data_IF_967742878865
#
_entry.id   IF_967742878865
#
_cell.length_a   1.000
_cell.length_b   1.000
_cell.length_c   1.000
_cell.angle_alpha   90.00
_cell.angle_beta   90.00
_cell.angle_gamma   90.00
#
_symmetry.space_group_name_H-M   'P 1'
#
loop_
_entity.id
_entity.type
_entity.pdbx_description
1 polymer ?
#
# COMPACT_ATOMS: atom_id res chain seq x y z
N UNK A 1 -17.53 0.25 -6.26
CA UNK A 1 -17.44 -0.88 -4.99
C UNK A 1 -16.26 -1.66 -5.15
N UNK A 2 -15.10 -1.50 -4.89
CA UNK A 2 -13.76 -1.63 -5.17
C UNK A 2 -13.66 -3.17 -4.26
N UNK A 3 -14.00 -2.86 -3.16
CA UNK A 3 -13.85 -4.03 -1.65
C UNK A 3 -14.45 -5.20 -2.10
N UNK A 4 -15.64 -4.67 -2.65
CA UNK A 4 -16.49 -6.09 -2.84
C UNK A 4 -15.89 -6.71 -4.57
N UNK A 5 -15.75 -6.21 -5.11
CA UNK A 5 -15.12 -6.83 -6.98
C UNK A 5 -13.68 -6.86 -6.12
N UNK A 6 -12.66 -6.80 -5.59
CA UNK A 6 -11.64 -7.00 -5.67
C UNK A 6 -11.15 -8.05 -4.31
N UNK A 7 -12.02 -8.26 -3.10
CA UNK A 7 -11.89 -9.02 -2.16
C UNK A 7 -13.33 -10.16 -1.71
N UNK A 8 -13.75 -10.04 -2.57
CA UNK A 8 -15.10 -10.68 -2.19
C UNK A 8 -16.28 -10.42 -1.17
N UNK A 9 -15.76 -9.25 -0.66
CA UNK A 9 -16.26 -8.86 1.15
C UNK A 9 -16.98 -7.69 1.03
N UNK A 10 -18.33 -7.78 1.72
CA UNK A 10 -19.10 -6.58 2.24
C UNK A 10 -18.56 -6.37 3.31
N UNK A 11 -18.73 -4.69 3.21
CA UNK A 11 -18.52 -3.86 4.22
C UNK A 11 -19.31 -3.44 5.05
N UNK A 12 -19.30 -4.01 6.01
CA UNK A 12 -20.94 -4.19 6.71
C UNK A 12 -20.91 -2.84 7.68
N UNK A 13 -20.01 -2.26 8.09
CA UNK A 13 -19.70 -1.77 9.42
C UNK A 13 -18.47 -1.08 8.91
N UNK A 14 -18.72 0.86 9.25
CA UNK A 14 -17.62 1.86 8.55
C UNK A 14 -17.58 2.50 10.11
N UNK A 15 -16.62 2.67 10.40
CA UNK A 15 -15.85 3.16 11.68
C UNK A 15 -15.23 4.60 11.36
N UNK A 16 -15.95 5.89 12.04
CA UNK A 16 -15.03 7.11 11.81
C UNK A 16 -14.65 7.81 12.86
N UNK A 17 -13.78 9.07 12.99
CA UNK A 17 -14.29 9.81 13.86
C UNK A 17 -15.38 11.00 13.98
N UNK A 18 -15.37 11.81 14.77
CA UNK A 18 -16.44 12.86 14.56
C UNK A 18 -15.92 14.39 13.71
N UNK A 19 -15.01 13.70 12.65
CA UNK A 19 -14.97 14.83 11.05
C UNK A 19 -16.27 15.31 10.50
N UNK A 20 -16.32 16.52 10.45
CA UNK A 20 -17.73 16.53 9.68
C UNK A 20 -18.05 16.09 8.43
N UNK A 21 -16.69 16.03 7.38
CA UNK A 21 -16.93 15.23 6.10
C UNK A 21 -17.56 14.17 6.23
N UNK A 22 -17.69 13.26 7.30
CA UNK A 22 -18.15 11.50 7.49
C UNK A 22 -19.80 12.09 7.85
N UNK A 23 -20.05 13.24 8.04
CA UNK A 23 -21.52 13.17 8.41
C UNK A 23 -22.34 13.80 7.15
N UNK A 24 -21.83 13.93 5.68
CA UNK A 24 -22.48 15.17 4.73
C UNK A 24 -23.47 13.55 4.12
N UNK A 25 -24.68 14.54 4.11
CA UNK A 25 -25.67 13.83 3.35
C UNK A 25 -25.69 12.81 2.22
N UNK A 26 -24.80 13.26 1.35
CA UNK A 26 -24.20 12.11 0.40
C UNK A 26 -23.94 10.78 0.84
N UNK A 27 -22.55 11.01 1.94
CA UNK A 27 -22.62 9.69 2.65
C UNK A 27 -23.10 8.86 3.25
N UNK A 28 -23.97 9.39 4.06
CA UNK A 28 -24.73 8.89 4.84
C UNK A 28 -25.87 8.27 3.94
N UNK A 29 -26.43 8.76 3.21
CA UNK A 29 -27.84 8.35 1.99
C UNK A 29 -26.74 6.97 1.60
N UNK A 30 -26.14 7.04 1.01
CA UNK A 30 -24.90 5.73 0.25
C UNK A 30 -24.74 4.57 1.28
N UNK A 31 -24.34 4.86 2.73
CA UNK A 31 -24.39 3.86 3.75
C UNK A 31 -25.80 3.31 4.02
N UNK A 32 -26.60 3.72 3.77
CA UNK A 32 -28.27 3.59 4.19
C UNK A 32 -28.29 2.54 2.52
N UNK A 33 -27.92 3.28 1.44
CA UNK A 33 -28.66 2.56 0.35
C UNK A 33 -27.61 0.77 0.09
N UNK A 34 -26.41 1.37 1.13
CA UNK A 34 -25.76 -0.21 0.78
C UNK A 34 -25.61 -1.24 1.93
N UNK A 35 -26.82 -0.51 3.23
CA UNK A 35 -26.99 -1.41 4.63
C UNK A 35 -25.55 -1.47 5.14
N UNK A 36 -24.77 -0.25 4.90
CA UNK A 36 -23.78 0.22 6.00
C UNK A 36 -23.64 0.91 7.36
N UNK A 37 -23.61 0.48 8.48
CA UNK A 37 -23.42 0.33 9.74
C UNK A 37 -22.56 1.84 10.16
N UNK A 38 -22.83 2.81 9.62
CA UNK A 38 -21.86 4.07 10.19
C UNK A 38 -21.89 4.39 11.57
N UNK A 39 -20.43 3.66 12.16
CA UNK A 39 -20.16 4.04 13.47
C UNK A 39 -19.21 5.55 13.59
N UNK A 40 -19.79 6.29 14.51
CA UNK A 40 -18.56 7.43 14.87
C UNK A 40 -18.21 7.12 16.31
N UNK A 41 -16.89 7.51 16.98
CA UNK A 41 -16.41 7.67 18.01
C UNK A 41 -16.90 9.15 18.34
N UNK A 42 -18.12 9.57 19.35
CA UNK A 42 -17.76 10.53 20.42
C UNK A 42 -17.03 10.33 21.51
N UNK A 43 -15.79 11.05 21.34
CA UNK A 43 -14.87 11.90 22.87
C UNK A 43 -13.83 10.58 22.88
N UNK A 44 -13.78 9.42 22.46
CA UNK A 44 -13.17 8.65 22.92
C UNK A 44 -11.66 8.56 22.50
N UNK A 45 -10.35 8.96 22.80
CA UNK A 45 -9.42 8.99 22.30
C UNK A 45 -8.87 7.60 22.13
N UNK A 46 -9.14 6.18 22.68
CA UNK A 46 -8.77 4.94 22.35
C UNK A 46 -9.17 4.41 21.39
N UNK A 47 -10.78 4.78 20.22
CA UNK A 47 -11.02 4.15 19.31
C UNK A 47 -10.14 4.86 18.13
N UNK A 48 -10.01 6.09 17.86
CA UNK A 48 -8.93 6.31 16.93
C UNK A 48 -7.75 5.76 17.50
N UNK A 49 -7.22 5.62 17.97
CA UNK A 49 -5.41 4.77 18.14
C UNK A 49 -5.28 3.51 17.47
N UNK A 50 -6.00 3.14 16.97
CA UNK A 50 -6.13 1.90 15.59
C UNK A 50 -5.71 2.46 14.85
N UNK A 51 -6.34 3.75 14.23
CA UNK A 51 -5.51 3.84 12.66
C UNK A 51 -4.85 4.53 13.17
N UNK A 52 -4.47 5.42 13.76
CA UNK A 52 -3.48 6.14 14.25
C UNK A 52 -1.80 5.36 14.08
N UNK A 53 -2.36 4.74 14.83
CA UNK A 53 -1.11 3.57 15.49
C UNK A 53 -0.61 2.92 13.77
N UNK A 54 -2.01 2.73 13.37
CA UNK A 54 -1.23 2.01 11.75
C UNK A 54 -0.96 2.87 11.03
N UNK A 55 -1.00 4.03 10.76
CA UNK A 55 -0.92 5.18 10.10
C UNK A 55 0.85 5.77 10.31
N UNK A 56 1.03 5.48 12.09
CA UNK A 56 2.47 5.90 12.67
C UNK A 56 3.26 4.51 12.31
N UNK A 57 2.93 3.31 11.79
CA UNK A 57 3.84 2.34 11.49
C UNK A 57 3.84 2.63 10.05
N UNK A 58 3.20 2.50 9.39
CA UNK A 58 3.24 3.26 7.63
C UNK A 58 4.62 3.89 7.92
N UNK A 59 4.31 5.38 8.06
CA UNK A 59 5.21 6.35 7.99
C UNK A 59 6.49 5.62 8.36
N UNK A 60 6.52 5.24 9.84
CA UNK A 60 8.04 4.68 10.46
C UNK A 60 8.75 3.32 9.16
N UNK A 61 8.23 2.62 8.79
CA UNK A 61 8.15 1.75 7.61
C UNK A 61 8.84 2.40 6.41
N UNK A 62 7.93 3.80 6.11
CA UNK A 62 8.61 4.36 4.95
C UNK A 62 9.81 5.44 5.07
N UNK A 63 9.43 5.70 6.27
CA UNK A 63 11.08 6.22 6.88
C UNK A 63 12.20 5.24 6.62
N UNK A 64 12.54 4.36 7.17
CA UNK A 64 12.68 3.35 7.20
C UNK A 64 13.41 2.38 5.41
N UNK A 65 12.72 2.76 4.77
CA UNK A 65 12.71 2.14 3.38
C UNK A 65 13.45 3.54 3.06
N UNK A 66 13.33 4.76 3.02
CA UNK A 66 14.32 5.85 2.23
C UNK A 66 15.73 6.01 3.07
N UNK A 67 15.40 6.01 4.42
CA UNK A 67 16.57 6.09 5.08
C UNK A 67 17.71 5.51 5.04
N UNK A 68 17.42 4.32 4.67
CA UNK A 68 18.00 2.95 4.76
C UNK A 68 19.01 2.23 3.36
N UNK A 69 17.93 2.67 2.77
CA UNK A 69 18.28 2.61 1.05
C UNK A 69 18.65 3.72 0.03
N UNK A 70 18.96 4.63 1.21
CA UNK A 70 19.30 6.24 0.17
C UNK A 70 18.68 6.54 -0.54
N UNK A 71 17.05 6.34 -0.71
CA UNK A 71 16.42 6.64 -1.79
C UNK A 71 16.03 8.20 -1.48
N UNK A 72 16.24 9.22 -2.64
CA UNK A 72 15.81 10.61 -3.04
C UNK A 72 14.60 10.73 -2.30
N UNK A 73 13.92 11.99 -1.20
CA UNK A 73 12.40 12.05 -0.47
C UNK A 73 11.58 12.15 -2.04
N UNK A 74 11.50 12.68 -3.11
CA UNK A 74 11.27 12.31 -3.97
C UNK A 74 9.91 11.57 -4.49
N UNK A 75 10.81 10.23 -4.05
CA UNK A 75 10.20 9.31 -4.29
C UNK A 75 9.32 8.18 -2.77
N UNK A 76 8.72 9.03 -2.12
CA UNK A 76 8.17 9.07 -0.59
C UNK A 76 7.26 8.26 -1.34
N UNK A 77 5.91 8.20 -2.41
CA UNK A 77 4.92 7.35 -2.77
C UNK A 77 5.56 5.75 -3.40
N UNK A 78 6.42 5.42 -3.93
CA UNK A 78 6.77 4.57 -4.30
C UNK A 78 7.48 3.79 -2.64
N UNK A 79 7.97 4.40 -1.58
CA UNK A 79 8.32 3.85 -0.47
C UNK A 79 7.27 4.05 0.01
N UNK A 80 6.44 4.24 0.35
CA UNK A 80 4.69 4.21 0.68
C UNK A 80 3.81 2.79 0.34
N UNK A 81 4.09 2.97 -0.92
CA UNK A 81 3.42 1.64 -1.77
C UNK A 81 4.44 0.21 -1.03
N UNK A 82 5.56 0.62 -0.84
CA UNK A 82 6.41 -0.30 -1.31
C UNK A 82 5.96 -1.01 0.77
N UNK A 83 5.82 0.12 1.68
CA UNK A 83 5.73 -0.29 2.96
C UNK A 83 4.31 -0.32 3.45
N UNK A 84 3.55 -0.28 2.49
CA UNK A 84 2.08 -0.91 2.83
C UNK A 84 1.84 -2.64 2.05
N UNK A 85 2.84 -3.08 0.75
CA UNK A 85 2.52 -4.25 0.78
C UNK A 85 3.58 -4.82 1.40
N UNK A 86 4.11 -4.44 2.14
CA UNK A 86 5.77 -5.34 2.92
C UNK A 86 4.59 -5.51 4.19
N UNK A 87 3.90 -4.46 5.20
CA UNK A 87 2.96 -4.98 6.26
C UNK A 87 2.37 -5.63 5.66
N UNK A 88 1.45 -5.91 4.31
CA UNK A 88 0.69 -6.82 4.36
C UNK A 88 0.83 -8.25 3.73
N UNK A 89 1.98 -8.72 3.28
CA UNK A 89 2.77 -9.72 3.28
C UNK A 89 3.08 -10.26 4.52
N UNK A 90 3.75 -9.55 5.55
CA UNK A 90 4.43 -9.83 6.69
C UNK A 90 3.46 -10.37 8.04
N UNK A 91 3.71 -11.34 8.66
CA UNK A 91 3.09 -11.84 9.61
C UNK A 91 2.52 -10.90 10.88
N UNK A 92 1.49 -11.25 10.98
CA UNK A 92 0.64 -10.32 12.30
C UNK A 92 0.52 -10.72 13.57
N UNK A 93 1.20 -10.52 14.91
CA UNK A 93 0.22 -11.13 15.93
C UNK A 93 -1.09 -10.98 16.40
N UNK A 94 -1.79 -9.96 16.03
CA UNK A 94 -2.75 -9.33 16.06
C UNK A 94 -3.61 -10.37 15.30
N UNK A 95 -3.36 -10.87 13.85
CA UNK A 95 -3.93 -11.51 13.59
C UNK A 95 -3.49 -13.40 13.82
N UNK A 96 -3.06 -13.79 14.83
CA UNK A 96 -2.27 -15.12 15.82
C UNK A 96 -0.93 -15.21 14.59
N UNK A 97 -0.66 -14.60 14.06
CA UNK A 97 0.64 -15.10 13.29
C UNK A 97 0.09 -14.81 12.16
N UNK A 98 -0.75 -14.90 11.15
CA UNK A 98 -1.55 -14.67 9.87
C UNK A 98 -0.56 -13.80 9.51
N UNK A 99 -0.67 -13.82 8.12
CA UNK A 99 -0.51 -12.96 6.99
C UNK A 99 -1.51 -12.13 6.34
N UNK A 100 -1.58 -10.75 6.55
CA UNK A 100 -2.81 -9.99 6.39
C UNK A 100 -3.59 -10.13 4.33
N UNK A 101 -2.43 -10.09 3.82
CA UNK A 101 -3.04 -10.48 2.33
C UNK A 101 -3.80 -11.79 2.34
N UNK A 102 -3.23 -13.03 2.99
CA UNK A 102 -3.82 -14.69 3.14
C UNK A 102 -4.93 -14.54 3.25
N UNK A 103 -5.08 -13.89 4.75
CA UNK A 103 -6.72 -13.58 5.43
C UNK A 103 -7.66 -12.66 4.15
N UNK A 104 -7.35 -11.92 3.47
CA UNK A 104 -8.48 -11.19 2.62
C UNK A 104 -8.65 -11.85 1.26
N UNK A 105 -7.34 -12.42 1.02
CA UNK A 105 -7.40 -13.46 -0.55
C UNK A 105 -6.80 -14.41 -0.49
N UNK A 106 -7.92 -15.35 0.26
CA UNK A 106 -7.11 -17.10 1.00
C UNK A 106 -6.70 -17.80 -0.61
N UNK A 107 -7.60 -17.81 -1.98
CA UNK A 107 -6.77 -18.86 -2.81
C UNK A 107 -6.29 -17.89 -3.85
N UNK A 108 -5.65 -16.69 -3.53
CA UNK A 108 -4.30 -15.94 -4.61
C UNK A 108 -2.84 -16.39 -3.87
N UNK A 109 -2.23 -16.68 -4.47
CA UNK A 109 -0.62 -16.74 -4.18
C UNK A 109 -0.05 -15.28 -3.54
N UNK A 110 0.94 -16.02 -2.67
CA UNK A 110 1.22 -14.32 -1.71
C UNK A 110 2.17 -13.56 -2.17
N UNK A 111 2.73 -14.50 -3.67
CA UNK A 111 3.34 -13.65 -4.44
C UNK A 111 3.37 -13.77 -5.56
N UNK A 112 2.93 -13.10 -6.66
CA UNK A 112 2.75 -12.98 -7.98
C UNK A 112 4.21 -13.31 -8.89
N UNK A 113 5.27 -12.58 -8.83
CA UNK A 113 6.35 -12.83 -8.74
C UNK A 113 7.32 -12.55 -7.82
N UNK A 114 8.05 -13.48 -7.81
CA UNK A 114 9.49 -13.18 -6.79
C UNK A 114 10.05 -12.11 -6.17
N UNK A 115 9.63 -11.57 -4.67
CA UNK A 115 9.93 -10.40 -4.31
C UNK A 115 11.63 -9.97 -4.50
N UNK A 116 11.56 -9.05 -5.11
CA UNK A 116 12.65 -7.62 -5.70
C UNK A 116 12.84 -7.34 -4.16
N UNK A 117 14.00 -6.40 -3.65
CA UNK A 117 14.55 -5.91 -2.85
C UNK A 117 14.54 -4.45 -3.28
N UNK A 118 13.54 -3.60 -2.56
CA UNK A 118 13.66 -2.18 -2.83
C UNK A 118 14.57 -1.72 -3.01
N UNK A 119 14.98 -0.65 -3.93
CA UNK A 119 16.12 0.41 -4.34
C UNK A 119 16.98 -0.76 -4.91
N UNK A 120 16.94 -2.05 -4.97
CA UNK A 120 17.87 -2.65 -6.12
C UNK A 120 18.23 -2.57 -7.04
N UNK A 121 19.49 -2.37 -7.55
CA UNK A 121 20.16 -2.17 -9.04
C UNK A 121 20.07 -2.91 -9.62
N UNK A 122 18.84 -2.71 -10.78
CA UNK A 122 18.41 -3.20 -12.29
C UNK A 122 19.27 -2.82 -13.51
N UNK A 123 19.45 -3.54 -14.55
CA UNK A 123 19.82 -2.90 -15.82
C UNK A 123 18.21 -3.09 -16.48
N UNK A 124 17.80 -1.95 -17.32
CA UNK A 124 16.48 -2.29 -18.27
C UNK A 124 17.13 -2.46 -19.38
N UNK A 125 16.84 -2.84 -20.25
CA UNK A 125 16.83 -3.51 -22.16
C UNK A 125 16.62 -1.67 -22.62
N UNK A 126 17.06 -1.25 -23.84
CA UNK A 126 16.43 -0.10 -24.23
C UNK A 126 16.38 -1.19 -25.87
N UNK A 127 14.82 -0.56 -25.91
CA UNK A 127 14.01 -1.04 -27.43
C UNK A 127 14.09 0.21 -27.92
N UNK A 128 15.49 0.75 -28.77
CA UNK A 128 15.13 1.68 -29.64
C UNK A 128 15.35 1.27 -30.82
N UNK A 129 14.72 2.23 -31.89
CA UNK A 129 15.31 1.60 -32.89
C UNK A 129 16.14 3.04 -33.33
N UNK A 130 17.62 2.53 -33.96
CA UNK A 130 18.90 3.47 -34.19
C UNK A 130 19.90 3.41 -33.12
N UNK A 131 19.65 2.45 -32.46
CA UNK A 131 21.12 2.37 -31.84
C UNK A 131 22.35 1.40 -32.37
N UNK A 132 23.20 1.97 -32.44
CA UNK A 132 24.67 1.40 -32.87
C UNK A 132 25.25 -0.06 -32.31
N UNK A 133 25.87 -0.80 -32.86
CA UNK A 133 26.33 -1.78 -32.58
C UNK A 133 27.32 -1.45 -31.17
N UNK A 134 27.75 -0.57 -30.66
CA UNK A 134 28.49 0.00 -29.75
C UNK A 134 27.80 0.36 -28.56
N UNK A 135 26.61 1.38 -28.99
CA UNK A 135 25.96 1.70 -27.62
C UNK A 135 25.66 1.17 -26.82
N UNK A 136 25.83 1.31 -25.84
CA UNK A 136 24.66 0.67 -24.41
C UNK A 136 23.51 0.42 -24.48
N UNK A 137 23.43 -1.20 -24.18
CA UNK A 137 21.93 -2.07 -24.64
C UNK A 137 21.52 -1.99 -23.45
N UNK A 138 21.83 -1.75 -22.04
CA UNK A 138 20.97 -1.54 -21.16
C UNK A 138 21.35 -0.48 -20.39
N UNK A 139 20.64 0.67 -19.70
CA UNK A 139 20.31 1.74 -18.67
C UNK A 139 20.16 0.78 -17.42
N UNK A 140 21.27 1.00 -16.21
CA UNK A 140 21.56 1.00 -15.14
C UNK A 140 20.11 1.68 -14.10
N UNK A 141 19.02 1.23 -13.47
CA UNK A 141 18.17 1.60 -12.58
C UNK A 141 18.05 1.30 -11.36
N UNK A 142 17.37 1.70 -10.97
CA UNK A 142 17.03 1.31 -9.46
C UNK A 142 15.52 0.56 -9.61
N UNK A 143 15.10 -0.17 -8.88
CA UNK A 143 13.40 -1.07 -8.90
C UNK A 143 13.10 -0.47 -7.46
N UNK A 144 12.09 -0.07 -8.23
CA UNK A 144 10.61 0.68 -6.63
C UNK A 144 9.78 0.03 -7.34
N UNK A 145 8.86 -0.40 -6.19
CA UNK A 145 7.33 -1.31 -6.65
C UNK A 145 6.57 -0.81 -7.63
N UNK A 146 6.55 0.55 -7.45
CA UNK A 146 5.43 1.10 -8.52
C UNK A 146 5.98 1.12 -10.12
N UNK A 147 7.60 0.25 -10.38
CA UNK A 147 7.57 0.01 -11.77
C UNK A 147 9.54 0.90 -12.11
N UNK A 148 9.65 0.44 -13.01
CA UNK A 148 11.27 0.83 -12.82
C UNK A 148 10.83 2.72 -13.18
N UNK A 149 11.52 3.05 -12.00
CA UNK A 149 11.73 4.57 -12.05
C UNK A 149 13.43 5.12 -11.80
N UNK A 150 13.58 5.88 -12.84
CA UNK A 150 14.87 6.89 -12.44
C UNK A 150 15.57 5.80 -12.87
N UNK A 151 16.56 5.86 -14.13
CA UNK A 151 17.64 6.16 -14.45
C UNK A 151 18.60 7.29 -13.51
N UNK A 152 19.66 6.39 -12.78
CA UNK A 152 20.77 7.31 -12.59
C UNK A 152 21.82 6.86 -12.93
#
# INVERSE_FOLDING_TARGET
MEIKTQFYALLRIFQSDNAREYFHTSLSQFFDDHGIIHQSCPHTPPKNGVVERKMRHLLEVTRALLFHMQVPKSYWSDAVLTACHLINHMSSTILGGQIPYTVLSPNAPLFHLPPKIFSCVCYVYILGLGNDKLDPRSIKCVFLLGGLRGCF
#
